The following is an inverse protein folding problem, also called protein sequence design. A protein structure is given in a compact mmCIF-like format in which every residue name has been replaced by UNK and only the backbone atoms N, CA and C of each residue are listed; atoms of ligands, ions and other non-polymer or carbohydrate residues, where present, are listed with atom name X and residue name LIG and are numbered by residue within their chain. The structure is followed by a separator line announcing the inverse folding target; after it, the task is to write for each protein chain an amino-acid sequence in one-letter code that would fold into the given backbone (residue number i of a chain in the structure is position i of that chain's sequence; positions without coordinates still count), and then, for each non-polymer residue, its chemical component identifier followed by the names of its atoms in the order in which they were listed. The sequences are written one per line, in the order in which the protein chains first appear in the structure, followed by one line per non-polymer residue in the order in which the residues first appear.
data_IF_795797891881
#
_entry.id   IF_795797891881
#
_cell.length_a   1.000
_cell.length_b   1.000
_cell.length_c   1.000
_cell.angle_alpha   90.00
_cell.angle_beta   90.00
_cell.angle_gamma   90.00
#
_symmetry.space_group_name_H-M   'P 1'
#
loop_
_entity.id
_entity.type
_entity.pdbx_description
1 polymer ?
#
# COMPACT_ATOMS: atom_id res chain seq x y z
N UNK A 1 -16.15 -3.20 5.88
CA UNK A 1 -15.35 -4.66 5.29
C UNK A 1 -15.30 -4.34 3.85
N UNK A 2 -13.76 -4.82 2.96
CA UNK A 2 -13.78 -4.07 1.81
C UNK A 2 -14.29 -5.43 0.38
N UNK A 3 -15.18 -5.06 0.09
CA UNK A 3 -16.12 -5.97 -1.29
C UNK A 3 -14.69 -6.74 -2.05
N UNK A 4 -14.20 -5.90 -2.68
CA UNK A 4 -13.66 -6.04 -4.17
C UNK A 4 -12.03 -6.39 -3.06
N UNK A 5 -11.47 -6.92 -2.11
CA UNK A 5 -10.13 -7.63 -2.11
C UNK A 5 -9.83 -8.70 -2.58
N UNK A 6 -8.81 -8.54 -3.43
CA UNK A 6 -8.49 -9.64 -4.25
C UNK A 6 -6.74 -10.06 -4.10
N UNK A 7 -6.80 -11.24 -3.74
CA UNK A 7 -4.99 -11.44 -3.98
C UNK A 7 -4.87 -12.00 -5.64
N UNK A 8 -3.43 -12.41 -5.68
CA UNK A 8 -2.59 -12.70 -7.17
C UNK A 8 -2.98 -14.17 -7.43
N UNK A 9 -3.34 -14.69 -5.99
CA UNK A 9 -4.10 -16.54 -6.07
C UNK A 9 -5.50 -16.18 -6.79
N UNK A 10 -6.26 -14.99 -6.04
CA UNK A 10 -7.71 -14.58 -6.78
C UNK A 10 -7.55 -14.10 -8.41
N UNK A 11 -6.67 -13.10 -8.59
CA UNK A 11 -7.12 -12.57 -9.75
C UNK A 11 -6.60 -13.44 -11.05
N UNK A 12 -4.77 -14.62 -11.09
CA UNK A 12 -4.64 -15.19 -11.70
C UNK A 12 -4.82 -16.56 -11.79
N UNK A 13 -4.76 -17.14 -12.73
CA UNK A 13 -5.04 -19.03 -13.17
C UNK A 13 -3.75 -19.52 -12.71
N UNK A 14 -4.21 -20.76 -12.05
CA UNK A 14 -2.79 -21.59 -11.74
C UNK A 14 -2.16 -21.37 -12.72
N UNK A 15 -1.83 -21.87 -13.89
CA UNK A 15 -0.86 -21.69 -15.18
C UNK A 15 -0.28 -20.43 -15.20
N UNK A 16 -1.05 -19.05 -15.04
CA UNK A 16 -0.25 -18.28 -15.16
C UNK A 16 1.05 -17.34 -13.84
N UNK A 17 0.59 -18.57 -12.93
CA UNK A 17 0.99 -18.09 -11.36
C UNK A 17 2.53 -19.45 -11.75
N UNK A 18 2.12 -20.37 -11.92
CA UNK A 18 3.27 -21.58 -11.73
C UNK A 18 4.61 -21.45 -12.61
N UNK A 19 5.38 -20.29 -13.28
CA UNK A 19 6.26 -20.00 -13.58
C UNK A 19 7.12 -18.87 -12.43
N UNK A 20 6.15 -18.65 -11.69
CA UNK A 20 6.48 -17.59 -10.44
C UNK A 20 6.84 -18.37 -9.06
N UNK A 21 5.64 -20.03 -8.98
CA UNK A 21 5.65 -20.46 -7.80
C UNK A 21 7.27 -20.99 -7.34
N UNK A 22 7.56 -21.32 -6.29
CA UNK A 22 8.68 -21.65 -5.88
C UNK A 22 9.89 -20.31 -5.71
N UNK A 23 9.75 -19.74 -6.55
CA UNK A 23 10.46 -18.89 -6.66
C UNK A 23 10.05 -17.21 -5.91
N UNK A 24 10.65 -16.99 -4.71
CA UNK A 24 10.28 -15.47 -3.75
C UNK A 24 10.32 -14.25 -4.60
N UNK A 25 11.99 -14.54 -5.38
CA UNK A 25 12.16 -13.12 -6.02
C UNK A 25 11.36 -13.19 -7.28
N UNK A 26 10.15 -13.49 -7.79
CA UNK A 26 9.98 -13.63 -8.81
C UNK A 26 8.44 -13.17 -8.90
N UNK A 27 7.90 -14.05 -7.38
CA UNK A 27 6.45 -13.59 -7.14
C UNK A 27 6.44 -12.36 -6.51
N UNK A 28 7.51 -11.42 -6.16
CA UNK A 28 7.87 -10.23 -5.42
C UNK A 28 7.61 -9.03 -6.83
N UNK A 29 8.94 -9.83 -7.84
CA UNK A 29 8.54 -8.92 -8.97
C UNK A 29 7.09 -9.06 -9.93
N UNK A 30 6.42 -9.83 -9.06
CA UNK A 30 5.02 -9.63 -9.80
C UNK A 30 4.27 -8.31 -8.88
N UNK A 31 4.31 -8.04 -7.71
CA UNK A 31 3.87 -7.88 -6.93
C UNK A 31 4.31 -6.54 -6.75
N UNK A 32 5.56 -5.98 -7.62
CA UNK A 32 5.92 -4.91 -7.33
C UNK A 32 5.25 -4.27 -8.78
N UNK A 33 5.50 -5.01 -10.12
CA UNK A 33 4.83 -4.68 -11.11
C UNK A 33 3.46 -3.78 -10.81
N UNK A 34 2.31 -4.99 -10.17
CA UNK A 34 1.11 -3.98 -9.81
C UNK A 34 0.75 -2.74 -8.74
N UNK A 35 2.16 -3.25 -7.55
CA UNK A 35 1.90 -2.06 -7.05
C UNK A 35 2.63 -1.12 -8.25
N UNK A 36 3.42 -0.59 -8.80
CA UNK A 36 4.04 0.47 -9.88
C UNK A 36 3.18 1.14 -10.47
N UNK A 37 2.06 -0.04 -10.80
CA UNK A 37 0.81 1.03 -11.43
C UNK A 37 0.02 0.84 -11.34
N UNK A 38 -0.40 0.70 -10.29
CA UNK A 38 -1.42 0.98 -9.68
C UNK A 38 -1.62 2.68 -8.83
N UNK A 39 -3.16 2.73 -9.04
CA UNK A 39 -3.46 4.30 -8.62
C UNK A 39 -3.16 4.87 -7.10
N UNK A 40 -3.12 3.82 -6.53
CA UNK A 40 -2.73 4.53 -4.94
C UNK A 40 -1.74 3.18 -4.40
N UNK A 41 -0.79 3.10 -3.90
CA UNK A 41 -0.23 1.97 -3.34
C UNK A 41 -0.01 2.33 -1.38
N UNK A 42 -0.41 1.36 -0.64
CA UNK A 42 0.02 1.06 0.66
C UNK A 42 0.95 0.56 1.13
N UNK A 43 1.66 0.93 1.82
CA UNK A 43 2.81 0.11 2.48
C UNK A 43 2.62 -0.28 4.01
N UNK A 44 2.50 -1.48 4.38
CA UNK A 44 2.58 -1.90 5.68
C UNK A 44 4.11 -2.24 6.35
N UNK A 45 4.82 -1.95 5.66
CA UNK A 45 6.26 -2.34 6.19
C UNK A 45 7.33 -1.62 5.98
N UNK A 46 8.35 -1.75 6.26
CA UNK A 46 9.49 -0.30 6.05
C UNK A 46 10.47 -1.73 4.83
N UNK A 47 11.71 -1.18 4.50
CA UNK A 47 12.77 -2.10 3.78
C UNK A 47 13.06 -1.51 1.90
N UNK A 48 13.40 -2.68 1.24
CA UNK A 48 13.75 -2.27 0.29
C UNK A 48 12.90 -2.34 -0.94
N UNK A 49 12.23 -2.98 -0.44
CA UNK A 49 10.68 -3.22 -1.78
C UNK A 49 9.86 -1.97 -2.06
N UNK A 50 9.22 -1.39 -1.05
CA UNK A 50 8.56 0.15 -1.00
C UNK A 50 9.52 1.19 -0.96
N UNK A 51 10.87 1.35 -0.42
CA UNK A 51 11.53 2.17 -0.90
C UNK A 51 12.35 2.85 -2.62
N UNK A 52 12.58 1.06 -2.77
CA UNK A 52 12.43 1.25 -4.39
C UNK A 52 11.18 1.52 -5.37
N UNK A 53 10.50 1.06 -5.00
CA UNK A 53 9.00 1.03 -5.62
C UNK A 53 8.62 2.72 -5.49
N UNK A 54 8.89 3.61 -3.99
CA UNK A 54 8.43 4.60 -4.24
C UNK A 54 8.98 5.84 -5.21
N UNK A 55 10.66 5.19 -5.14
CA UNK A 55 11.36 6.19 -6.20
C UNK A 55 10.79 6.16 -7.47
N UNK A 56 10.45 4.97 -8.19
CA UNK A 56 10.15 4.19 -9.17
C UNK A 56 8.92 4.68 -9.62
N UNK A 57 7.65 5.05 -8.69
CA UNK A 57 6.35 5.40 -9.01
C UNK A 57 6.87 7.12 -9.18
N UNK A 58 7.51 7.64 -7.83
CA UNK A 58 7.47 9.48 -8.49
C UNK A 58 8.16 9.42 -9.51
N UNK A 59 9.61 8.69 -9.93
CA UNK A 59 9.51 9.01 -11.43
C UNK A 59 9.44 8.75 -12.66
N UNK A 60 8.21 7.56 -12.51
CA UNK A 60 7.71 7.26 -13.46
C UNK A 60 6.10 8.55 -13.89
N UNK A 61 5.91 8.78 -12.82
CA UNK A 61 4.38 9.66 -12.61
C UNK A 61 4.82 11.20 -12.68
N UNK A 62 5.87 11.56 -12.60
CA UNK A 62 6.33 13.00 -12.79
C UNK A 62 5.92 13.39 -11.27
N UNK A 63 6.41 12.79 -10.37
CA UNK A 63 5.91 13.18 -8.80
C UNK A 63 4.66 12.79 -8.38
N UNK A 64 3.73 12.65 -9.50
CA UNK A 64 2.42 12.64 -8.96
C UNK A 64 1.88 11.06 -9.17
N UNK A 65 2.26 10.33 -8.11
CA UNK A 65 1.92 8.99 -7.20
C UNK A 65 1.69 9.00 -5.81
N UNK A 66 0.05 8.37 -5.34
CA UNK A 66 -0.28 8.39 -4.55
C UNK A 66 0.50 6.73 -3.72
N UNK A 67 1.08 7.81 -2.55
CA UNK A 67 1.68 6.48 -2.05
C UNK A 67 1.49 6.53 -0.25
N UNK A 68 0.80 5.90 0.73
CA UNK A 68 0.41 6.09 1.68
C UNK A 68 1.00 4.75 2.61
N UNK A 69 1.84 5.60 3.90
CA UNK A 69 2.25 4.96 5.00
C UNK A 69 1.53 5.21 6.45
N UNK A 70 0.27 4.70 7.10
CA UNK A 70 -0.12 4.80 7.73
C UNK A 70 0.72 4.53 8.72
N UNK A 71 0.16 5.41 10.10
CA UNK A 71 1.03 4.68 11.32
C UNK A 71 0.09 3.82 12.02
N UNK A 72 1.02 2.80 11.74
CA UNK A 72 0.67 1.26 12.24
C UNK A 72 0.20 1.20 13.63
N UNK A 73 0.62 2.11 14.98
CA UNK A 73 -0.01 2.51 15.94
C UNK A 73 -1.21 2.40 16.19
N UNK A 74 -1.49 4.31 15.32
CA UNK A 74 -2.90 4.05 15.41
C UNK A 74 -3.58 3.26 14.85
N UNK A 75 -3.31 3.21 13.49
CA UNK A 75 -4.24 1.79 13.10
C UNK A 75 -4.63 0.87 13.67
N UNK A 76 -3.45 0.07 14.97
CA UNK A 76 -3.71 -0.88 15.48
C UNK A 76 -4.72 -0.50 16.70
N UNK A 77 -4.49 0.74 17.25
CA UNK A 77 -5.82 1.34 18.31
C UNK A 77 -7.19 0.96 18.44
N UNK A 78 -7.15 2.02 16.63
CA UNK A 78 -8.12 2.20 15.92
C UNK A 78 -9.22 1.12 15.84
N UNK A 79 -8.19 -0.02 14.92
CA UNK A 79 -8.88 -1.31 14.59
C UNK A 79 -9.57 -2.08 15.88
N UNK A 80 -8.53 -1.81 16.66
CA UNK A 80 -8.85 -2.88 18.25
C UNK A 80 -10.21 -2.13 18.76
N UNK A 81 -10.16 -0.59 18.82
CA UNK A 81 -11.53 -0.22 18.79
C UNK A 81 -12.89 -0.46 18.85
N UNK A 82 -13.16 -1.72 19.53
CA UNK A 82 -15.35 -2.32 18.96
C UNK A 82 -16.57 -1.31 19.33
N UNK A 83 -15.75 -0.35 20.09
CA UNK A 83 -16.95 0.56 20.61
C UNK A 83 -16.72 2.03 19.73
N UNK A 84 -15.75 1.94 19.30
CA UNK A 84 -15.78 3.38 18.09
C UNK A 84 -16.69 3.72 17.40
N UNK A 85 -17.30 5.19 17.46
CA UNK A 85 -18.66 5.11 16.31
C UNK A 85 -17.59 5.49 15.22
N UNK A 86 -18.66 4.88 13.88
CA UNK A 86 -17.69 5.42 12.68
C UNK A 86 -17.66 6.49 12.34
N UNK A 87 -18.46 7.49 12.67
CA UNK A 87 -17.78 9.14 12.74
C UNK A 87 -16.32 9.33 13.51
N UNK A 88 -16.31 8.71 14.16
CA UNK A 88 -14.71 9.07 15.20
C UNK A 88 -13.74 8.28 14.21
N UNK A 89 -13.72 6.89 14.35
CA UNK A 89 -13.00 6.63 13.20
C UNK A 89 -12.59 6.53 12.27
N UNK A 90 -13.99 7.51 11.30
CA UNK A 90 -13.53 8.16 9.64
C UNK A 90 -12.44 9.38 10.15
N UNK A 91 -12.97 10.15 11.47
CA UNK A 91 -12.30 11.52 11.59
C UNK A 91 -10.62 11.10 12.01
N UNK A 92 -10.71 9.89 12.91
CA UNK A 92 -9.19 9.71 13.03
C UNK A 92 -8.25 8.80 11.53
N UNK A 93 -8.71 8.02 10.92
CA UNK A 93 -8.45 7.92 9.85
C UNK A 93 -8.20 9.07 8.73
N UNK A 94 -8.84 10.33 8.25
CA UNK A 94 -8.74 11.35 7.71
C UNK A 94 -7.34 12.06 8.32
N UNK A 95 -7.41 12.28 9.74
CA UNK A 95 -6.15 13.14 9.99
C UNK A 95 -5.13 11.67 9.85
N UNK A 96 -4.85 10.73 9.81
CA UNK A 96 -3.79 9.74 9.56
C UNK A 96 -3.26 9.99 8.78
N UNK A 97 -4.51 10.24 7.31
CA UNK A 97 -4.23 10.54 5.81
C UNK A 97 -3.55 11.70 5.56
N UNK A 98 -4.17 12.92 5.96
CA UNK A 98 -3.22 14.01 5.91
C UNK A 98 -2.22 14.15 6.47
N UNK A 99 -2.15 13.44 7.65
CA UNK A 99 -0.22 13.18 8.12
C UNK A 99 0.68 12.29 7.28
N UNK A 100 -0.12 11.46 7.05
CA UNK A 100 0.96 10.95 5.62
C UNK A 100 0.97 11.31 4.44
N UNK A 101 0.24 12.66 3.79
CA UNK A 101 0.25 13.00 2.92
C UNK A 101 1.30 14.91 3.53
N UNK A 102 0.98 14.98 4.37
CA UNK A 102 2.16 15.97 4.51
C UNK A 102 3.71 15.75 4.53
N UNK A 103 3.85 14.44 5.02
CA UNK A 103 5.57 13.33 5.44
C UNK A 103 5.43 13.64 3.87
N UNK A 104 4.87 12.88 2.78
CA UNK A 104 5.22 12.67 1.27
C UNK A 104 5.48 14.11 1.17
N UNK A 105 5.13 15.21 0.82
CA UNK A 105 5.53 16.18 0.32
C UNK A 105 6.65 17.05 0.60
N UNK A 106 7.31 16.63 1.88
CA UNK A 106 8.30 17.50 2.61
C UNK A 106 9.87 16.47 1.98
N UNK A 107 9.97 15.16 0.52
CA UNK A 107 10.71 14.34 0.52
C UNK A 107 10.67 15.81 -0.95
N UNK A 108 12.22 16.26 -0.89
CA UNK A 108 12.66 16.89 -1.71
C UNK A 108 12.90 16.73 -3.09
N UNK A 109 12.15 17.07 -3.82
CA UNK A 109 12.67 16.95 -5.57
C UNK A 109 14.17 16.94 -6.11
#
# INVERSE_FOLDING_TARGET
MFPLLYTKESLATSDELAPFQGYSSRLAALDYTVCLFSEVFVTTQGGNFPHFLMGHRRFLYNGHAKTIKPDKRMLVSLLENMTISWKDFKDDMDAMLLESDRKGMMIPR
#
